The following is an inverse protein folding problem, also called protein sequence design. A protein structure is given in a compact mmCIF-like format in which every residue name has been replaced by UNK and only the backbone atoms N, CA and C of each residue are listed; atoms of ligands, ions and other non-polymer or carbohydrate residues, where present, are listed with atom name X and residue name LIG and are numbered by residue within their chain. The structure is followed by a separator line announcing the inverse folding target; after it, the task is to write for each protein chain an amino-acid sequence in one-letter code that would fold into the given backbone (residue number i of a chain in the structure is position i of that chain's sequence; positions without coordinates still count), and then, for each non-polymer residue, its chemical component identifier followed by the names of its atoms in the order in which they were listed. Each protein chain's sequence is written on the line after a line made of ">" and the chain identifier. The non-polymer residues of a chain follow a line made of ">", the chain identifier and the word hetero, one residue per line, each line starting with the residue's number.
data_IF_987998903029
#
_entry.id   IF_987998903029
#
_cell.length_a   1.000
_cell.length_b   1.000
_cell.length_c   1.000
_cell.angle_alpha   90.00
_cell.angle_beta   90.00
_cell.angle_gamma   90.00
#
_symmetry.space_group_name_H-M   'P 1'
#
loop_
_entity.id
_entity.type
_entity.pdbx_description
1 polymer ?
#
# COMPACT_ATOMS: atom_id res chain seq x y z
N UNK A 1 5.95 -8.90 -26.75
CA UNK A 1 5.14 -8.38 -27.58
C UNK A 1 6.29 -7.10 -26.91
N UNK A 2 6.72 -6.04 -27.91
CA UNK A 2 7.09 -4.70 -27.76
C UNK A 2 6.14 -3.58 -27.58
N UNK A 3 5.60 -3.61 -26.53
CA UNK A 3 4.26 -2.45 -26.33
C UNK A 3 5.24 -1.05 -26.32
N UNK A 4 5.43 -0.49 -27.41
CA UNK A 4 5.83 1.19 -27.65
C UNK A 4 4.98 2.12 -27.36
N UNK A 5 4.56 2.04 -25.87
CA UNK A 5 3.96 2.79 -25.13
C UNK A 5 4.67 4.48 -25.52
N UNK A 6 4.06 5.48 -26.21
CA UNK A 6 4.64 6.61 -26.26
C UNK A 6 5.37 7.45 -25.43
N UNK A 7 6.30 8.32 -25.90
CA UNK A 7 7.05 9.57 -25.03
C UNK A 7 6.40 9.48 -23.35
N UNK A 8 5.59 9.94 -23.09
CA UNK A 8 4.81 9.70 -21.97
C UNK A 8 5.68 8.57 -21.26
N UNK A 9 5.10 7.77 -21.60
CA UNK A 9 5.38 6.39 -20.36
C UNK A 9 6.67 6.08 -20.68
N UNK A 10 7.69 6.48 -21.53
CA UNK A 10 9.04 6.34 -21.58
C UNK A 10 9.76 6.79 -20.59
N UNK A 11 9.08 8.06 -20.70
CA UNK A 11 9.85 9.74 -19.63
C UNK A 11 9.02 8.85 -18.38
N UNK A 12 8.42 8.18 -17.88
CA UNK A 12 8.14 7.69 -16.57
C UNK A 12 8.79 6.27 -15.93
N UNK A 13 8.43 5.63 -17.26
CA UNK A 13 9.61 4.82 -16.66
C UNK A 13 10.55 5.20 -16.65
N UNK A 14 11.48 6.06 -16.59
CA UNK A 14 12.65 6.60 -16.52
C UNK A 14 12.54 7.10 -15.14
N UNK A 15 11.58 7.78 -14.52
CA UNK A 15 11.21 8.31 -13.55
C UNK A 15 11.17 7.18 -12.39
N UNK A 16 10.34 5.93 -12.91
CA UNK A 16 10.65 4.94 -11.57
C UNK A 16 12.12 4.68 -11.67
N UNK A 17 12.83 3.76 -12.89
CA UNK A 17 13.84 3.25 -12.73
C UNK A 17 15.01 4.33 -11.85
N UNK A 18 14.71 5.67 -11.63
CA UNK A 18 15.71 6.67 -10.94
C UNK A 18 15.26 5.95 -9.77
N UNK A 19 14.28 6.35 -9.85
CA UNK A 19 13.49 5.93 -8.31
C UNK A 19 14.13 4.89 -7.67
N UNK A 20 14.16 3.80 -8.26
CA UNK A 20 14.63 2.04 -7.72
C UNK A 20 15.57 2.57 -7.40
N UNK A 21 16.86 2.76 -8.33
CA UNK A 21 18.33 3.33 -8.10
C UNK A 21 18.54 4.00 -6.57
N UNK A 22 17.80 5.29 -6.57
CA UNK A 22 18.01 6.35 -5.63
C UNK A 22 17.50 5.42 -3.70
N UNK A 23 16.64 4.19 -4.11
CA UNK A 23 16.30 3.78 -3.01
C UNK A 23 16.70 2.52 -2.74
N UNK A 24 17.26 1.98 -3.53
CA UNK A 24 17.80 0.56 -3.64
C UNK A 24 18.54 0.17 -1.94
N UNK A 25 18.60 -0.75 -1.60
CA UNK A 25 19.28 -1.33 -0.49
C UNK A 25 18.28 -0.66 0.95
N UNK A 26 17.25 -0.61 0.63
CA UNK A 26 16.24 0.53 1.45
C UNK A 26 16.28 -1.08 2.44
N UNK A 27 16.38 -0.88 4.11
CA UNK A 27 15.55 -1.86 5.11
C UNK A 27 14.85 -1.09 5.98
N UNK A 28 13.88 -1.66 6.35
CA UNK A 28 12.60 -1.22 7.23
C UNK A 28 13.38 -1.78 8.67
N UNK A 29 12.63 -0.78 10.11
CA UNK A 29 13.13 -0.58 11.14
C UNK A 29 12.16 -1.46 11.85
N UNK A 30 10.72 -1.01 11.36
CA UNK A 30 9.56 -1.13 12.42
C UNK A 30 9.15 -2.50 12.13
N UNK A 31 9.80 -3.36 11.37
CA UNK A 31 8.82 -4.81 10.90
C UNK A 31 9.71 -6.13 11.16
N UNK A 32 9.91 -6.93 11.67
CA UNK A 32 10.36 -8.16 11.21
C UNK A 32 10.88 -8.71 10.19
N UNK A 33 11.91 -8.81 10.30
CA UNK A 33 13.29 -9.59 9.56
C UNK A 33 14.59 -8.39 10.10
N UNK A 34 14.42 -8.02 10.70
CA UNK A 34 15.70 -7.92 11.44
C UNK A 34 16.98 -9.12 11.68
N UNK A 35 17.91 -8.98 10.45
CA UNK A 35 18.29 -10.47 10.97
C UNK A 35 18.92 -10.60 11.97
N UNK A 36 18.76 -12.11 12.46
CA UNK A 36 18.56 -12.45 13.96
C UNK A 36 19.97 -11.89 14.62
N UNK A 37 20.70 -11.67 14.11
CA UNK A 37 22.01 -11.15 14.62
C UNK A 37 22.12 -9.86 14.22
N UNK A 38 21.03 -9.06 14.49
CA UNK A 38 20.88 -7.21 14.94
C UNK A 38 21.91 -6.21 14.06
N UNK A 39 22.78 -6.65 13.10
CA UNK A 39 23.97 -6.31 12.45
C UNK A 39 23.63 -5.33 10.98
N UNK A 40 22.92 -4.25 10.68
CA UNK A 40 22.84 -3.77 9.58
C UNK A 40 24.28 -2.83 8.81
N UNK A 41 24.82 -3.31 7.72
CA UNK A 41 25.54 -2.78 7.34
C UNK A 41 25.73 -0.90 7.32
N UNK A 42 26.88 -0.67 7.69
CA UNK A 42 27.09 0.96 7.53
C UNK A 42 26.86 1.51 6.39
N UNK A 43 25.96 2.69 5.98
CA UNK A 43 25.47 3.44 4.49
C UNK A 43 24.60 2.79 3.92
N UNK A 44 23.35 1.76 4.85
CA UNK A 44 22.11 1.53 4.59
C UNK A 44 20.91 2.56 5.01
N UNK A 45 20.55 2.63 3.73
CA UNK A 45 18.82 3.68 3.97
C UNK A 45 17.84 3.01 4.97
N UNK A 46 17.66 3.78 6.36
CA UNK A 46 16.99 2.88 7.51
C UNK A 46 15.51 3.59 7.46
N UNK A 47 14.75 3.36 7.27
CA UNK A 47 12.98 3.67 7.28
C UNK A 47 12.12 3.06 7.64
N UNK A 48 10.58 3.41 8.23
CA UNK A 48 9.75 2.75 8.79
C UNK A 48 8.64 2.09 7.09
N UNK A 49 8.07 1.36 7.21
CA UNK A 49 7.07 1.03 6.12
C UNK A 49 6.01 2.23 6.12
N UNK A 50 5.87 2.88 6.89
CA UNK A 50 4.26 4.03 6.71
C UNK A 50 5.59 5.10 6.47
N UNK A 51 6.68 5.20 6.40
CA UNK A 51 7.69 6.24 5.77
C UNK A 51 7.87 5.93 4.38
N UNK A 52 8.11 4.45 3.97
CA UNK A 52 7.44 4.15 2.62
C UNK A 52 6.26 4.41 2.19
N UNK A 53 5.61 3.96 2.88
CA UNK A 53 4.16 4.40 2.08
C UNK A 53 3.72 5.61 1.80
N UNK A 54 4.24 6.60 2.81
CA UNK A 54 4.33 7.80 2.58
C UNK A 54 4.80 8.35 0.86
N UNK A 55 6.01 8.17 0.90
CA UNK A 55 7.25 8.63 -0.22
C UNK A 55 6.60 8.31 -1.15
N UNK A 56 5.88 6.52 -1.42
CA UNK A 56 5.31 6.05 -2.81
C UNK A 56 3.96 6.90 -2.93
N UNK A 57 2.94 7.04 -1.97
CA UNK A 57 2.05 8.07 -1.99
C UNK A 57 2.38 9.69 -2.72
N UNK A 58 3.56 10.18 -1.91
CA UNK A 58 3.97 11.35 -2.75
C UNK A 58 4.56 11.66 -4.17
N UNK A 59 4.77 9.97 -4.53
CA UNK A 59 5.24 9.57 -6.07
C UNK A 59 3.99 9.31 -7.06
N UNK A 60 3.00 8.69 -6.32
CA UNK A 60 2.29 8.55 -7.24
C UNK A 60 2.36 7.27 -7.43
N UNK A 61 2.95 6.02 -6.94
CA UNK A 61 3.37 4.86 -7.01
C UNK A 61 2.46 3.80 -6.50
N UNK A 62 1.90 4.54 -5.68
CA UNK A 62 0.43 3.78 -4.56
C UNK A 62 -0.32 4.86 -4.31
N UNK A 63 -1.37 4.16 -4.15
CA UNK A 63 -3.11 5.07 -3.79
C UNK A 63 -2.95 5.60 -5.02
N UNK A 64 -2.89 5.74 -5.96
CA UNK A 64 -3.03 6.93 -7.73
C UNK A 64 -4.03 7.67 -7.16
N UNK A 65 -5.37 6.56 -7.56
CA UNK A 65 -6.05 7.44 -8.00
C UNK A 65 -7.40 7.94 -6.97
N UNK A 66 -6.69 7.26 -5.20
CA UNK A 66 -7.41 7.84 -4.29
C UNK A 66 -7.37 9.50 -4.34
N UNK A 67 -8.54 10.25 -3.78
CA UNK A 67 -8.50 11.70 -3.84
C UNK A 67 -7.07 12.29 -2.53
N UNK A 68 -6.49 13.29 -2.94
CA UNK A 68 -5.63 13.75 -2.08
C UNK A 68 -6.01 14.11 -0.38
N UNK A 69 -7.46 14.66 -0.72
CA UNK A 69 -8.28 14.91 0.49
C UNK A 69 -8.02 13.69 1.67
N UNK A 70 -8.02 12.44 1.05
CA UNK A 70 -7.82 11.10 2.21
C UNK A 70 -6.87 10.94 2.23
N UNK A 71 -5.66 11.42 2.02
CA UNK A 71 -4.08 10.94 1.67
C UNK A 71 -3.92 9.78 0.42
N UNK A 72 -4.48 10.47 -0.30
CA UNK A 72 -4.23 9.27 -1.74
C UNK A 72 -3.35 10.29 -2.48
N UNK A 73 -2.94 10.31 -4.03
CA UNK A 73 -1.96 11.01 -5.03
C UNK A 73 -2.64 11.88 -5.61
N UNK A 74 -4.31 11.64 -5.51
CA UNK A 74 -5.07 12.27 -6.58
C UNK A 74 -5.09 12.40 -8.22
N UNK A 75 -4.42 11.33 -8.60
CA UNK A 75 -3.68 11.28 -9.93
C UNK A 75 -5.17 9.55 -10.75
N UNK A 76 -4.90 9.94 -11.49
CA UNK A 76 -5.64 9.05 -13.06
C UNK A 76 -5.48 7.73 -12.63
N UNK A 77 -6.52 7.17 -12.47
CA UNK A 77 -6.39 5.61 -12.53
C UNK A 77 -5.62 5.34 -14.15
N UNK A 78 -4.57 4.76 -14.02
CA UNK A 78 -3.84 4.57 -15.02
C UNK A 78 -2.55 3.14 -15.30
N UNK A 79 -3.26 2.41 -15.99
CA UNK A 79 -3.40 1.04 -15.65
C UNK A 79 -1.92 0.87 -16.16
N UNK A 80 -1.62 1.23 -17.20
CA UNK A 80 0.30 1.03 -17.54
C UNK A 80 0.93 1.41 -16.86
N UNK A 81 0.93 2.84 -16.14
CA UNK A 81 1.92 3.47 -15.02
C UNK A 81 1.53 2.62 -13.84
N UNK A 82 0.36 1.98 -13.65
CA UNK A 82 0.61 0.80 -12.26
C UNK A 82 1.85 -0.66 -12.75
N UNK A 83 1.38 -0.77 -14.26
CA UNK A 83 2.08 -1.99 -14.72
C UNK A 83 3.79 -2.19 -14.89
N UNK A 84 3.76 -0.32 -14.87
CA UNK A 84 5.34 0.09 -15.16
C UNK A 84 5.67 0.10 -13.87
N UNK A 85 5.14 0.78 -13.09
CA UNK A 85 5.95 0.29 -11.19
C UNK A 85 5.86 -1.11 -11.04
N UNK A 86 5.16 -1.74 -11.05
CA UNK A 86 5.20 -3.08 -10.86
C UNK A 86 6.39 -3.85 -11.62
N UNK A 87 6.69 -3.58 -12.54
CA UNK A 87 7.44 -4.47 -13.54
C UNK A 87 9.08 -3.58 -13.14
N UNK A 88 9.34 -2.50 -12.68
CA UNK A 88 10.48 -1.88 -12.32
C UNK A 88 10.80 -2.03 -10.79
N UNK A 89 9.73 -1.88 -9.93
CA UNK A 89 9.80 -2.67 -8.68
C UNK A 89 10.19 -3.85 -8.52
N UNK A 90 9.53 -4.82 -8.75
CA UNK A 90 10.01 -5.83 -9.63
C UNK A 90 11.50 -6.62 -9.87
N UNK A 91 12.24 -5.87 -10.73
CA UNK A 91 13.55 -5.97 -11.69
C UNK A 91 14.11 -5.42 -10.47
N UNK A 92 13.94 -4.77 -9.56
CA UNK A 92 14.88 -3.98 -9.00
C UNK A 92 14.90 -4.25 -7.34
N UNK A 93 14.02 -5.43 -7.11
CA UNK A 93 13.83 -5.90 -5.81
C UNK A 93 13.47 -4.96 -5.00
N UNK A 94 12.74 -4.27 -5.44
CA UNK A 94 11.96 -3.24 -4.47
C UNK A 94 11.10 -3.47 -3.61
N UNK A 95 11.01 -3.20 -2.23
CA UNK A 95 9.75 -3.42 -1.01
C UNK A 95 8.56 -2.98 -1.90
N UNK A 96 7.58 -4.10 -1.96
CA UNK A 96 5.89 -3.17 -1.96
C UNK A 96 5.38 -2.68 -1.07
N UNK A 97 4.37 -1.56 -1.51
CA UNK A 97 3.82 -1.19 -0.93
C UNK A 97 3.25 -2.26 0.32
N UNK A 98 2.50 -1.68 1.32
CA UNK A 98 1.63 -2.74 2.49
C UNK A 98 0.28 -2.57 1.67
N UNK A 99 -0.21 -3.76 1.65
CA UNK A 99 -1.44 -4.06 1.14
C UNK A 99 -2.45 -4.74 2.30
N UNK A 100 -3.15 -5.51 2.50
CA UNK A 100 -4.18 -5.87 3.80
C UNK A 100 -5.80 -5.36 3.12
N UNK A 101 -6.18 -6.23 4.08
CA UNK A 101 -7.84 -5.77 4.23
C UNK A 101 -8.27 -4.66 4.40
N UNK A 102 -6.85 -3.77 4.93
CA UNK A 102 -7.59 -2.23 5.31
C UNK A 102 -7.35 -1.45 3.66
N UNK A 103 -6.61 -1.66 3.32
CA UNK A 103 -6.04 -1.01 1.63
C UNK A 103 -6.76 -1.77 0.63
N UNK A 104 -6.71 -2.73 0.86
CA UNK A 104 -7.76 -3.50 -0.77
C UNK A 104 -9.04 -4.02 -0.43
N UNK A 105 -9.72 -3.60 0.53
CA UNK A 105 -11.36 -3.82 0.92
C UNK A 105 -11.84 -3.17 1.65
N UNK A 106 -11.14 -2.32 2.79
CA UNK A 106 -12.08 -0.74 3.60
C UNK A 106 -11.79 0.23 3.14
N UNK A 107 -10.42 0.50 2.29
CA UNK A 107 -10.73 2.23 1.61
C UNK A 107 -11.65 2.06 0.50
N UNK A 108 -11.61 1.14 -0.15
CA UNK A 108 -12.49 1.27 -1.22
C UNK A 108 -13.98 1.27 -0.79
N UNK A 109 -14.42 0.50 -0.03
CA UNK A 109 -15.40 0.11 0.39
C UNK A 109 -15.92 1.74 1.23
N UNK A 110 -14.96 2.26 2.07
CA UNK A 110 -15.31 3.48 2.32
C UNK A 110 -15.31 4.83 1.13
N UNK A 111 -14.69 5.03 0.16
CA UNK A 111 -14.41 5.49 -0.83
C UNK A 111 -16.41 5.66 -2.01
N UNK A 112 -16.42 4.43 -1.61
CA UNK A 112 -18.04 4.40 -2.25
C UNK A 112 -19.02 4.53 -1.52
N UNK A 113 -18.51 3.74 0.06
CA UNK A 113 -20.14 4.07 0.71
C UNK A 113 -20.22 4.31 2.06
N UNK A 114 -19.07 4.76 2.35
CA UNK A 114 -18.66 5.77 3.82
C UNK A 114 -19.24 7.33 3.71
N UNK A 115 -19.43 7.78 4.51
CA UNK A 115 -19.85 9.10 4.89
C UNK A 115 -18.37 9.76 5.40
N UNK A 116 -18.20 10.90 5.06
CA UNK A 116 -17.47 11.73 4.69
C UNK A 116 -16.48 11.63 6.40
N UNK A 117 -17.08 11.60 7.29
CA UNK A 117 -16.41 11.69 8.95
C UNK A 117 -15.91 10.19 8.66
N UNK A 118 -16.39 9.38 8.21
CA UNK A 118 -15.54 7.68 8.27
C UNK A 118 -14.67 7.96 7.21
N UNK A 119 -14.61 8.40 6.12
CA UNK A 119 -13.61 8.65 4.75
C UNK A 119 -12.60 9.06 5.57
N UNK A 120 -12.38 10.30 6.16
CA UNK A 120 -11.72 11.39 6.65
C UNK A 120 -10.80 10.65 7.92
N UNK A 121 -11.49 9.82 8.84
CA UNK A 121 -11.14 9.42 9.90
C UNK A 121 -10.16 7.96 9.52
N UNK A 122 -10.80 7.60 8.27
CA UNK A 122 -9.93 5.74 8.65
C UNK A 122 -8.98 5.80 6.99
N UNK A 123 -9.09 6.53 6.25
CA UNK A 123 -8.46 6.30 4.90
C UNK A 123 -7.20 6.47 5.23
N UNK A 124 -6.78 7.82 5.28
CA UNK A 124 -5.48 8.14 5.36
C UNK A 124 -4.34 7.61 6.18
N UNK A 125 -5.08 7.01 7.54
CA UNK A 125 -3.86 6.43 8.16
C UNK A 125 -3.74 5.22 8.15
N UNK A 126 -4.74 4.40 7.32
CA UNK A 126 -4.97 3.04 6.68
C UNK A 126 -3.57 3.01 5.59
N UNK A 127 -3.88 4.10 4.79
CA UNK A 127 -3.05 3.72 3.77
C UNK A 127 -1.47 4.38 3.98
N UNK A 128 -0.94 5.53 5.25
CA UNK A 128 0.42 5.43 5.91
C UNK A 128 0.34 4.47 6.36
N UNK A 129 -0.16 3.32 6.73
CA UNK A 129 0.04 1.87 7.60
C UNK A 129 0.44 2.57 9.12
N UNK A 130 -0.38 3.57 9.20
CA UNK A 130 -0.89 3.89 10.71
C UNK A 130 -1.88 3.27 11.75
N UNK A 131 -2.70 2.50 10.84
CA UNK A 131 -3.68 1.56 11.61
C UNK A 131 -3.59 0.26 10.42
N UNK A 132 -3.56 -0.88 11.50
CA UNK A 132 -3.59 -2.10 10.78
C UNK A 132 -5.10 -2.80 10.74
N UNK A 133 -5.64 -3.44 10.30
CA UNK A 133 -7.39 -4.01 9.91
C UNK A 133 -7.02 -5.26 10.34
N UNK A 134 -7.41 -5.76 10.93
CA UNK A 134 -8.56 -7.51 10.91
C UNK A 134 -9.36 -7.84 10.55
N UNK A 135 -9.72 -8.85 10.36
CA UNK A 135 -11.45 -9.79 9.50
C UNK A 135 -11.64 -10.49 10.49
N UNK A 136 -12.94 -10.25 10.81
CA UNK A 136 -13.47 -11.04 11.99
C UNK A 136 -14.52 -12.00 11.08
N UNK A 137 -14.57 -13.04 10.55
CA UNK A 137 -15.34 -13.69 10.12
C UNK A 137 -15.73 -14.78 10.45
N UNK A 138 -15.58 -15.35 10.90
CA UNK A 138 -16.01 -16.74 11.50
C UNK A 138 -15.86 -16.71 13.04
N UNK A 139 -16.80 -17.34 13.44
CA UNK A 139 -16.21 -17.06 14.84
C UNK A 139 -15.49 -19.09 15.40
N UNK A 140 -15.12 -19.54 16.03
CA UNK A 140 -14.59 -20.73 16.49
C UNK A 140 -15.45 -22.14 15.65
N UNK A 141 -17.22 -22.15 16.32
CA UNK A 141 -17.67 -22.97 16.20
C UNK A 141 -18.70 -22.11 15.06
N UNK A 142 -18.56 -21.12 14.38
CA UNK A 142 -20.06 -20.94 13.05
C UNK A 142 -18.91 -20.27 12.22
N UNK A 143 -18.96 -20.65 11.05
CA UNK A 143 -18.16 -21.00 10.24
C UNK A 143 -19.22 -20.79 8.49
N UNK A 144 -19.56 -22.02 7.71
CA UNK A 144 -20.19 -22.77 6.95
C UNK A 144 -21.83 -22.53 7.92
N UNK A 145 -22.08 -22.85 8.88
CA UNK A 145 -23.36 -22.95 9.85
C UNK A 145 -23.37 -21.59 10.51
N UNK A 146 -23.88 -20.55 9.54
CA UNK A 146 -24.11 -19.03 9.98
C UNK A 146 -25.29 -19.22 11.27
N UNK A 147 -26.08 -20.39 10.92
CA UNK A 147 -26.84 -20.10 12.18
C UNK A 147 -26.97 -20.05 13.98
N UNK A 148 -25.21 -21.46 13.62
CA UNK A 148 -24.48 -21.34 15.05
C UNK A 148 -23.74 -20.17 15.40
N UNK A 149 -23.76 -18.82 15.02
CA UNK A 149 -23.25 -17.27 15.63
C UNK A 149 -23.93 -17.17 16.65
N UNK A 150 -22.70 -16.40 17.73
CA UNK A 150 -23.25 -16.73 19.07
C UNK A 150 -22.91 -14.69 19.31
N UNK A 151 -22.26 -14.01 17.98
CA UNK A 151 -22.06 -12.58 18.44
C UNK A 151 -23.36 -11.95 18.43
N UNK A 152 -23.34 -10.90 19.53
CA UNK A 152 -24.51 -10.23 19.05
C UNK A 152 -23.90 -8.74 19.56
N UNK A 153 -25.21 -7.82 18.93
CA UNK A 153 -24.53 -6.77 19.41
C UNK A 153 -25.85 -6.31 20.15
N UNK A 154 -25.51 -5.62 21.55
CA UNK A 154 -26.27 -4.52 22.28
C UNK A 154 -26.16 -3.19 21.98
N UNK A 155 -27.18 -2.45 21.86
CA UNK A 155 -27.53 -1.35 22.27
C UNK A 155 -27.48 -0.44 23.46
#
# INVERSE_FOLDING_TARGET
>A
MDLNFGKKYKDFTKEVKDFCKKYKGIHFTDWSRVPLNGSFKSGEMKMTRSDWQKILIKKGFFARSIPEEYGGYGGENDIIKARIIAEEFAKSKMPSPMGGQGIDMLVPTLLELGNEEQKQKYIKPTLHGEIIWCQGYSEPNAGSDLASLQTKGEL
#
